data_IF_755221351404
#
_entry.id   IF_755221351404
#
_cell.length_a   1.000
_cell.length_b   1.000
_cell.length_c   1.000
_cell.angle_alpha   90.00
_cell.angle_beta   90.00
_cell.angle_gamma   90.00
#
_symmetry.space_group_name_H-M   'P 1'
#
loop_
_entity.id
_entity.type
_entity.pdbx_description
1 polymer ?
#
# COMPACT_ATOMS: atom_id res chain seq x y z
N UNK A 1 24.61 25.85 34.93
CA UNK A 1 23.77 26.50 33.69
C UNK A 1 23.85 26.28 32.39
N UNK A 2 24.32 26.01 31.98
CA UNK A 2 24.55 25.74 30.34
C UNK A 2 24.35 24.17 30.13
N UNK A 3 25.15 23.01 31.03
CA UNK A 3 25.37 22.18 31.06
C UNK A 3 23.59 21.16 31.24
N UNK A 4 22.60 21.90 32.19
CA UNK A 4 21.69 21.64 32.36
C UNK A 4 20.57 21.97 31.51
N UNK A 5 20.92 22.93 30.06
CA UNK A 5 20.11 23.26 29.19
C UNK A 5 20.32 22.15 28.67
N UNK A 6 21.73 21.72 28.39
CA UNK A 6 21.96 21.05 27.03
C UNK A 6 21.36 19.22 27.22
N UNK A 7 21.35 18.92 28.85
CA UNK A 7 20.75 17.59 29.19
C UNK A 7 18.60 17.61 28.96
N UNK A 8 18.59 18.68 29.06
CA UNK A 8 16.73 18.88 28.65
C UNK A 8 16.66 18.54 26.86
N UNK A 9 17.87 19.56 26.30
CA UNK A 9 17.07 19.26 25.02
C UNK A 9 17.52 17.71 24.38
N UNK A 10 18.07 17.02 25.48
CA UNK A 10 18.15 15.42 24.58
C UNK A 10 16.51 14.78 25.06
N UNK A 11 16.29 14.88 26.77
CA UNK A 11 15.40 14.46 27.19
C UNK A 11 13.88 14.95 25.60
N UNK A 12 13.67 15.67 25.78
CA UNK A 12 12.72 16.16 24.43
C UNK A 12 12.77 15.33 23.60
N UNK A 13 14.15 15.73 22.71
CA UNK A 13 14.26 14.55 21.34
C UNK A 13 13.84 13.29 21.53
N UNK A 14 14.38 12.22 22.77
CA UNK A 14 14.51 11.19 23.32
C UNK A 14 12.80 10.95 23.19
N UNK A 15 11.77 11.96 23.95
CA UNK A 15 10.17 11.62 24.18
C UNK A 15 9.97 12.07 22.76
N UNK A 16 10.13 12.93 22.00
CA UNK A 16 9.48 12.86 20.75
C UNK A 16 9.91 11.71 20.00
N UNK A 17 11.20 11.30 19.81
CA UNK A 17 11.41 9.95 19.04
C UNK A 17 10.93 8.78 19.45
N UNK A 18 10.86 8.55 20.69
CA UNK A 18 9.61 7.73 21.29
C UNK A 18 8.13 7.37 21.29
N UNK A 19 8.30 8.59 21.26
CA UNK A 19 6.41 9.24 20.64
C UNK A 19 6.33 8.68 19.37
N UNK A 20 6.76 9.02 18.52
CA UNK A 20 6.88 8.47 17.12
C UNK A 20 7.16 7.43 17.00
N UNK A 21 7.74 6.24 17.35
CA UNK A 21 7.88 5.12 17.56
C UNK A 21 6.64 4.34 17.61
N UNK A 22 6.48 4.83 19.29
CA UNK A 22 5.23 4.28 19.69
C UNK A 22 4.01 4.49 18.41
N UNK A 23 3.79 5.80 17.97
CA UNK A 23 2.59 6.03 17.50
C UNK A 23 2.63 4.86 15.96
N UNK A 24 3.85 4.51 15.37
CA UNK A 24 4.42 3.79 14.28
C UNK A 24 3.87 2.97 14.45
N UNK A 25 4.46 1.92 15.38
CA UNK A 25 3.84 0.65 16.62
C UNK A 25 2.25 0.49 16.82
N UNK A 26 1.55 1.38 17.26
CA UNK A 26 -0.03 1.46 17.45
C UNK A 26 -0.77 1.31 15.81
N UNK A 27 -0.28 2.12 14.76
CA UNK A 27 -1.53 1.65 13.97
C UNK A 27 -0.79 0.30 13.66
N UNK A 28 0.38 -0.14 13.24
CA UNK A 28 0.76 -1.10 12.56
C UNK A 28 0.15 -2.23 13.40
N UNK A 29 -0.03 -2.31 14.89
CA UNK A 29 -1.01 -3.20 15.42
C UNK A 29 -2.27 -3.26 15.03
N UNK A 30 -2.85 -2.04 15.23
CA UNK A 30 -4.03 -1.54 14.65
C UNK A 30 -4.60 -2.13 13.29
N UNK A 31 -3.40 -2.08 12.47
CA UNK A 31 -3.95 -2.50 10.65
C UNK A 31 -3.47 -3.97 10.74
N UNK A 32 -2.83 -4.38 11.89
CA UNK A 32 -2.47 -5.96 11.85
C UNK A 32 -3.61 -6.69 12.41
N UNK A 33 -3.90 -6.25 13.96
CA UNK A 33 -4.97 -6.98 13.57
C UNK A 33 -6.66 -6.95 13.30
N UNK A 34 -6.62 -5.60 12.60
CA UNK A 34 -8.00 -5.47 11.43
C UNK A 34 -8.00 -6.43 10.53
N UNK A 35 -6.67 -7.15 9.71
CA UNK A 35 -5.88 -7.60 9.23
C UNK A 35 -6.66 -9.49 9.64
N UNK A 36 -6.35 -9.38 10.68
CA UNK A 36 -6.35 -10.75 11.39
C UNK A 36 -7.85 -11.60 11.54
N UNK A 37 -8.37 -10.30 11.82
CA UNK A 37 -10.06 -10.41 12.02
C UNK A 37 -11.18 -10.22 10.97
N UNK A 38 -10.71 -10.01 10.00
CA UNK A 38 -11.19 -10.34 8.49
C UNK A 38 -10.54 -11.39 7.62
N UNK A 39 -9.05 -11.73 7.49
CA UNK A 39 -8.64 -12.13 6.76
C UNK A 39 -7.61 -13.62 7.58
N UNK A 40 -7.89 -13.58 8.67
CA UNK A 40 -7.13 -14.59 9.67
C UNK A 40 -7.29 -16.02 9.30
N UNK A 41 -8.38 -16.33 8.74
CA UNK A 41 -8.50 -17.90 8.04
C UNK A 41 -7.94 -17.92 7.04
N UNK A 42 -7.22 -17.21 6.33
CA UNK A 42 -6.80 -16.83 4.65
C UNK A 42 -5.30 -17.06 4.73
N UNK A 43 -4.56 -17.79 3.85
CA UNK A 43 -3.05 -17.86 3.85
C UNK A 43 -2.67 -16.50 3.21
N UNK A 44 -2.55 -15.79 3.61
CA UNK A 44 -1.64 -14.63 2.96
C UNK A 44 -0.66 -14.70 2.63
N UNK A 45 -0.29 -14.10 1.15
CA UNK A 45 1.34 -14.59 0.47
C UNK A 45 2.02 -13.22 1.07
N UNK A 46 1.83 -12.04 0.96
CA UNK A 46 2.61 -10.87 0.86
C UNK A 46 1.60 -9.99 1.86
N UNK A 47 2.02 -9.10 2.71
CA UNK A 47 1.68 -7.81 3.19
C UNK A 47 2.52 -6.92 3.03
N UNK A 48 2.39 -5.34 2.60
CA UNK A 48 2.67 -4.42 2.92
C UNK A 48 2.31 -3.35 3.45
N UNK A 49 3.17 -2.67 4.92
CA UNK A 49 2.65 -1.88 5.61
C UNK A 49 2.62 0.02 4.94
N UNK A 50 3.74 0.30 4.41
CA UNK A 50 4.32 1.26 3.43
C UNK A 50 3.43 1.35 2.44
N UNK A 51 2.68 1.69 1.44
CA UNK A 51 2.32 1.36 0.31
C UNK A 51 1.27 3.04 0.37
N UNK A 52 1.60 3.48 -1.24
CA UNK A 52 0.63 4.78 -1.56
C UNK A 52 0.08 4.24 -2.77
N UNK A 53 -1.17 4.72 -2.78
CA UNK A 53 -2.52 4.56 -3.99
C UNK A 53 -2.68 5.91 -4.86
N UNK A 54 -2.37 5.72 -5.77
CA UNK A 54 -2.83 7.15 -6.65
C UNK A 54 -3.87 6.74 -7.27
N UNK A 55 -5.10 6.06 -7.05
CA UNK A 55 -6.39 6.14 -7.46
C UNK A 55 -6.23 5.13 -9.08
N UNK A 56 -7.50 4.99 -9.10
CA UNK A 56 -7.85 4.37 -10.57
C UNK A 56 -7.92 5.51 -11.94
N UNK A 57 -7.65 4.47 -12.64
CA UNK A 57 -7.38 5.65 -14.29
C UNK A 57 -8.61 5.65 -14.67
N UNK A 58 -9.81 5.32 -14.59
CA UNK A 58 -11.79 5.45 -14.59
C UNK A 58 -11.78 6.52 -13.89
N UNK A 59 -11.38 7.10 -12.47
CA UNK A 59 -11.83 8.33 -11.69
C UNK A 59 -11.13 9.35 -12.15
N UNK A 60 -12.47 10.55 -12.03
CA UNK A 60 -12.28 11.91 -13.25
C UNK A 60 -10.96 13.11 -12.35
N UNK A 61 -10.71 12.69 -11.44
CA UNK A 61 -9.71 13.32 -10.58
C UNK A 61 -8.39 13.31 -10.69
N UNK A 62 -7.04 14.03 -10.65
CA UNK A 62 -6.25 13.63 -10.86
C UNK A 62 -5.06 12.60 -10.04
N UNK A 63 -3.96 12.29 -9.97
CA UNK A 63 -3.85 10.92 -9.08
C UNK A 63 -3.92 11.41 -7.79
N UNK A 64 -4.15 11.24 -6.96
CA UNK A 64 -3.98 11.43 -5.42
C UNK A 64 -3.81 10.63 -4.55
N UNK A 65 -2.58 10.58 -3.78
CA UNK A 65 -1.46 9.79 -2.71
C UNK A 65 -2.55 9.78 -1.62
N UNK A 66 -2.95 8.18 -1.81
CA UNK A 66 -3.47 7.78 -0.47
C UNK A 66 -2.33 6.64 0.15
N UNK A 67 -1.98 7.05 1.74
CA UNK A 67 -1.33 6.05 2.20
C UNK A 67 -2.26 4.63 3.09
N UNK A 68 -2.00 3.44 2.92
CA UNK A 68 -2.17 2.30 3.21
C UNK A 68 -1.91 1.16 3.19
N UNK A 69 -2.61 -0.20 3.76
CA UNK A 69 -1.55 -1.35 3.50
C UNK A 69 -2.48 -1.97 2.11
N UNK A 70 -1.31 -3.06 1.48
CA UNK A 70 -1.52 -4.03 0.09
C UNK A 70 -1.27 -5.25 0.58
N UNK A 71 -2.57 -6.12 0.75
CA UNK A 71 -1.93 -7.82 0.88
C UNK A 71 -2.59 -8.27 -0.30
N UNK A 72 -1.57 -9.24 -0.22
CA UNK A 72 -1.57 -10.15 -1.53
C UNK A 72 -2.24 -11.69 -0.85
N UNK A 73 -3.59 -12.20 -1.38
CA UNK A 73 -4.66 -12.83 -0.99
C UNK A 73 -3.86 -14.06 -2.18
N UNK A 74 -4.57 -15.41 -2.12
CA UNK A 74 -4.30 -16.61 -2.80
C UNK A 74 -5.05 -16.42 -4.13
N UNK A 75 -6.10 -15.82 -4.21
CA UNK A 75 -7.42 -15.61 -5.27
C UNK A 75 -7.07 -13.85 -5.60
N UNK A 76 -6.42 -12.50 -5.08
CA UNK A 76 -7.18 -11.38 -5.01
C UNK A 76 -5.80 -10.22 -4.46
N UNK A 77 -5.33 -9.13 -5.09
CA UNK A 77 -5.07 -8.09 -4.38
C UNK A 77 -6.15 -7.30 -3.19
N UNK A 78 -5.51 -7.17 -2.25
CA UNK A 78 -6.70 -6.18 -1.71
C UNK A 78 -5.59 -5.10 -1.00
N UNK A 79 -6.49 -3.96 -0.98
CA UNK A 79 -5.66 -2.56 -0.45
C UNK A 79 -6.87 -1.73 0.07
N UNK A 80 -6.15 -1.43 1.55
CA UNK A 80 -7.15 0.01 1.91
C UNK A 80 -6.19 0.87 2.48
N UNK A 81 -6.85 2.07 2.32
CA UNK A 81 -6.21 3.23 2.89
C UNK A 81 -6.51 3.59 4.41
N UNK A 82 -5.87 4.21 5.03
CA UNK A 82 -5.69 4.34 6.61
C UNK A 82 -6.75 5.88 6.87
N UNK A 83 -6.77 6.73 5.91
CA UNK A 83 -7.58 7.90 6.29
C UNK A 83 -8.53 7.95 5.56
N UNK A 84 -8.91 7.92 4.20
CA UNK A 84 -9.96 8.05 3.10
C UNK A 84 -11.20 6.57 3.33
N UNK A 85 -10.66 5.78 3.81
CA UNK A 85 -11.53 4.32 4.16
C UNK A 85 -11.97 3.97 2.84
N UNK A 86 -10.96 4.41 1.63
CA UNK A 86 -10.81 3.38 0.19
C UNK A 86 -10.54 2.20 0.53
N UNK A 87 -11.35 0.88 0.05
CA UNK A 87 -11.13 -0.47 -0.42
C UNK A 87 -11.17 -0.50 -1.40
N UNK A 88 -10.01 -1.79 -1.82
CA UNK A 88 -9.68 -1.98 -3.14
C UNK A 88 -10.03 -3.16 -3.23
N UNK A 89 -10.65 -4.08 -3.54
CA UNK A 89 -9.94 -5.77 -3.82
C UNK A 89 -10.19 -5.91 -5.50
N UNK A 90 -9.01 -6.57 -5.86
CA UNK A 90 -8.70 -6.91 -7.32
C UNK A 90 -8.48 -8.72 -7.46
N UNK A 91 -9.51 -9.48 -8.07
CA UNK A 91 -9.72 -10.34 -8.36
C UNK A 91 -8.19 -11.12 -9.05
N UNK A 92 -7.83 -12.04 -8.88
CA UNK A 92 -6.70 -12.38 -9.60
C UNK A 92 -7.25 -12.73 -11.27
N UNK A 93 -8.15 -13.54 -11.76
CA UNK A 93 -9.10 -13.60 -12.63
C UNK A 93 -9.47 -12.49 -13.62
N UNK A 94 -9.25 -11.12 -13.17
CA UNK A 94 -9.60 -9.83 -13.38
C UNK A 94 -8.28 -9.01 -13.80
N UNK A 95 -7.33 -9.88 -13.07
CA UNK A 95 -5.80 -8.88 -14.11
C UNK A 95 -5.44 -9.25 -15.09
N UNK A 96 -5.16 -8.24 -15.87
CA UNK A 96 -4.81 -8.53 -17.47
C UNK A 96 -3.30 -8.35 -17.22
N UNK A 97 -2.35 -7.69 -16.77
CA UNK A 97 -1.47 -7.55 -16.11
C UNK A 97 -0.56 -6.68 -15.37
N UNK A 98 0.81 -6.57 -14.93
CA UNK A 98 1.50 -6.11 -13.56
C UNK A 98 2.54 -5.50 -14.11
N UNK A 99 3.30 -4.55 -14.24
CA UNK A 99 4.16 -3.60 -15.15
C UNK A 99 4.82 -2.35 -14.21
N UNK A 100 5.99 -1.94 -13.92
CA UNK A 100 6.28 -0.53 -13.96
C UNK A 100 6.27 0.37 -14.52
N UNK A 101 6.07 1.62 -14.18
CA UNK A 101 5.76 2.94 -14.53
C UNK A 101 6.46 3.85 -14.12
N UNK A 102 6.68 5.17 -14.69
CA UNK A 102 6.53 6.41 -13.67
C UNK A 102 5.53 7.08 -13.80
N UNK A 103 4.71 7.46 -14.94
CA UNK A 103 3.59 7.62 -15.17
C UNK A 103 2.05 7.09 -14.33
N UNK A 104 0.98 7.72 -14.08
CA UNK A 104 -0.01 7.47 -13.77
C UNK A 104 -1.42 8.45 -13.99
N UNK A 105 -2.29 8.15 -15.02
CA UNK A 105 -3.35 9.37 -15.50
C UNK A 105 -2.55 10.56 -16.09
N UNK A 106 -1.70 9.92 -17.22
CA UNK A 106 -1.10 11.34 -17.62
C UNK A 106 -0.05 12.38 -16.83
N UNK A 107 0.28 11.38 -15.47
CA UNK A 107 0.87 12.50 -14.60
C UNK A 107 2.52 11.53 -14.35
N UNK A 108 3.09 12.44 -14.65
CA UNK A 108 4.78 11.94 -14.31
C UNK A 108 4.44 12.22 -12.92
N UNK A 109 4.94 10.89 -11.79
CA UNK A 109 4.84 10.92 -10.80
C UNK A 109 6.48 11.07 -10.30
N UNK A 110 7.31 11.03 -10.79
CA UNK A 110 8.92 10.94 -10.67
C UNK A 110 9.49 10.15 -9.75
N UNK A 111 8.52 8.39 -9.70
CA UNK A 111 8.88 7.91 -8.80
C UNK A 111 8.28 6.63 -9.57
N UNK A 112 9.27 5.44 -9.19
CA UNK A 112 8.92 4.14 -9.40
C UNK A 112 7.55 3.55 -8.55
N UNK A 113 6.11 3.38 -9.80
CA UNK A 113 5.43 2.42 -9.55
C UNK A 113 4.94 0.87 -9.72
N UNK A 114 4.30 0.64 -8.78
CA UNK A 114 3.72 -1.06 -9.53
C UNK A 114 2.36 -0.35 -10.25
N UNK A 115 2.30 -0.69 -11.14
CA UNK A 115 1.12 -0.52 -12.37
C UNK A 115 0.29 -2.13 -12.55
N UNK A 116 -1.21 -2.26 -12.62
CA UNK A 116 -1.90 -2.80 -12.71
C UNK A 116 -3.14 -2.75 -13.13
N UNK A 117 -2.94 -3.11 -14.70
CA UNK A 117 -4.38 -3.55 -15.68
C UNK A 117 -5.00 -4.18 -15.74
N UNK A 118 -6.26 -4.38 -15.09
CA UNK A 118 -7.09 -5.29 -14.92
C UNK A 118 -9.05 -4.71 -15.51
N UNK A 119 -9.88 -5.74 -15.07
CA UNK A 119 -11.05 -5.35 -15.10
C UNK A 119 -12.12 -5.03 -14.48
N UNK A 120 -12.60 -3.78 -13.91
CA UNK A 120 -13.42 -3.34 -12.72
C UNK A 120 -14.51 -4.19 -12.70
N UNK A 121 -15.15 -3.79 -11.66
CA UNK A 121 -16.91 -4.08 -11.25
C UNK A 121 -17.83 -3.54 -12.36
N UNK A 122 -17.68 -2.58 -13.06
CA UNK A 122 -18.23 -1.95 -14.21
C UNK A 122 -18.26 -2.84 -16.27
N UNK A 123 -17.00 -3.78 -15.77
CA UNK A 123 -16.75 -4.20 -16.68
C UNK A 123 -15.60 -3.60 -17.70
N UNK A 124 -14.93 -2.89 -17.03
CA UNK A 124 -14.76 -1.79 -18.13
C UNK A 124 -13.22 -2.43 -17.67
N UNK A 125 -12.16 -1.61 -18.70
CA UNK A 125 -10.66 -1.75 -18.42
C UNK A 125 -9.89 -0.38 -17.70
N UNK A 126 -9.09 -1.01 -16.59
CA UNK A 126 -8.95 -0.05 -15.58
C UNK A 126 -7.62 -0.44 -15.37
N UNK A 127 -6.71 0.48 -14.70
CA UNK A 127 -5.61 0.95 -14.03
C UNK A 127 -5.16 1.39 -12.81
N UNK A 128 -4.51 0.88 -12.12
CA UNK A 128 -4.53 1.20 -10.41
C UNK A 128 -2.46 1.66 -10.28
N UNK A 129 -2.54 2.53 -9.55
CA UNK A 129 -1.18 2.59 -9.27
C UNK A 129 -0.77 2.23 -7.94
N UNK A 130 0.12 1.44 -7.70
CA UNK A 130 1.16 2.25 -6.10
C UNK A 130 2.29 2.14 -5.84
N UNK A 131 2.78 2.75 -4.82
CA UNK A 131 3.92 3.09 -4.59
C UNK A 131 4.79 1.80 -4.12
N UNK A 132 5.42 0.97 -3.98
CA UNK A 132 5.43 -0.14 -3.06
C UNK A 132 7.09 -0.14 -2.69
N UNK A 133 7.14 -0.55 -1.30
CA UNK A 133 8.46 -0.93 -1.15
C UNK A 133 9.00 -2.18 -1.52
N UNK A 134 10.33 -2.52 -2.27
CA UNK A 134 10.75 -3.38 -3.13
C UNK A 134 9.81 -3.80 -4.21
N UNK A 135 9.51 -2.63 -5.29
CA UNK A 135 8.71 -3.11 -6.51
C UNK A 135 8.94 -3.93 -7.29
N UNK A 136 10.14 -4.93 -7.87
CA UNK A 136 10.50 -6.23 -8.45
C UNK A 136 9.78 -7.08 -7.30
N UNK A 137 9.99 -7.23 -6.44
CA UNK A 137 9.81 -8.51 -5.70
C UNK A 137 8.16 -8.39 -5.66
N UNK A 138 7.48 -7.53 -5.64
CA UNK A 138 5.85 -7.51 -5.40
C UNK A 138 5.43 -7.50 -6.91
N UNK A 139 5.70 -7.22 -7.97
CA UNK A 139 5.58 -7.77 -9.49
C UNK A 139 5.55 -8.75 -9.80
N UNK A 140 7.04 -9.50 -9.09
CA UNK A 140 6.79 -11.58 -9.33
C UNK A 140 6.06 -11.74 -8.28
N UNK A 141 6.00 -11.62 -7.52
CA UNK A 141 5.01 -12.37 -6.29
C UNK A 141 3.32 -12.34 -6.83
N UNK A 142 2.94 -10.96 -7.19
CA UNK A 142 1.82 -10.64 -7.50
C UNK A 142 1.38 -11.71 -8.95
N UNK A 143 2.24 -11.85 -10.09
CA UNK A 143 2.69 -12.34 -11.29
C UNK A 143 2.11 -13.84 -10.82
N UNK A 144 3.28 -14.22 -9.76
CA UNK A 144 3.69 -15.84 -9.40
C UNK A 144 2.49 -16.66 -8.94
N UNK A 145 1.61 -15.51 -7.48
CA UNK A 145 0.33 -16.04 -7.08
C UNK A 145 -0.73 -15.60 -7.73
N UNK A 146 -0.57 -14.62 -8.58
CA UNK A 146 -2.42 -14.37 -9.29
C UNK A 146 -2.32 -14.61 -11.00
N UNK A 147 -1.53 -14.48 -11.77
CA UNK A 147 -1.46 -14.87 -13.42
C UNK A 147 -0.62 -16.01 -13.42
N UNK A 148 0.17 -16.69 -12.82
CA UNK A 148 0.15 -18.04 -13.21
C UNK A 148 -0.49 -19.05 -12.11
N UNK A 149 -1.45 -19.29 -12.79
CA UNK A 149 -2.08 -20.69 -12.25
C UNK A 149 -1.34 -21.77 -13.19
N UNK A 150 -0.62 -22.56 -12.30
CA UNK A 150 -0.25 -24.33 -13.42
C UNK A 150 -1.53 -24.74 -13.12
#
# INVERSE_FOLDING_TARGET
>A
MLDIIKHQQWIVIALVFFGILAYIAIIRWRDRKWIDERFGNQNLRAISFGVNYFGQATEPDKPRRSSGFLLLLPDSLFYRSRVKKIELEIPGSRIARVYHDRTHKGVDLHMSLVKIDFINSENQRDTVAFKVPYPPQWMQTIENTLLKKD
#
